data_IF_774349786005
#
_entry.id   IF_774349786005
#
_cell.length_a   1.000
_cell.length_b   1.000
_cell.length_c   1.000
_cell.angle_alpha   90.00
_cell.angle_beta   90.00
_cell.angle_gamma   90.00
#
_symmetry.space_group_name_H-M   'P 1'
#
loop_
_entity.id
_entity.type
_entity.pdbx_description
1 polymer ?
#
# COMPACT_ATOMS: atom_id res chain seq x y z
N UNK A 1 -25.82 -26.62 24.81
CA UNK A 1 -25.45 -25.70 24.08
C UNK A 1 -24.24 -25.01 23.98
N UNK A 2 -23.01 -25.09 24.15
CA UNK A 2 -22.26 -23.86 24.29
C UNK A 2 -21.76 -23.48 23.08
N UNK A 3 -21.82 -22.16 22.94
CA UNK A 3 -21.56 -21.12 21.61
C UNK A 3 -20.21 -21.11 21.90
N UNK A 4 -19.09 -21.95 20.80
CA UNK A 4 -17.45 -21.36 21.07
C UNK A 4 -17.55 -19.63 20.85
N UNK A 5 -16.26 -18.54 21.46
CA UNK A 5 -15.82 -17.64 21.64
C UNK A 5 -15.42 -16.63 20.23
N UNK A 6 -16.27 -16.33 19.65
CA UNK A 6 -15.55 -15.38 18.01
C UNK A 6 -14.28 -14.64 18.70
N UNK A 7 -13.47 -14.78 19.59
CA UNK A 7 -12.17 -14.41 19.91
C UNK A 7 -11.01 -14.72 19.55
N UNK A 8 -10.51 -14.94 18.08
CA UNK A 8 -8.94 -15.39 17.87
C UNK A 8 -8.72 -14.74 15.91
N UNK A 9 -9.84 -13.77 15.68
CA UNK A 9 -9.46 -12.79 14.43
C UNK A 9 -9.21 -11.93 14.60
N UNK A 10 -8.87 -11.14 15.37
CA UNK A 10 -7.75 -10.04 15.73
C UNK A 10 -6.80 -9.79 16.35
N UNK A 11 -6.01 -10.54 16.24
CA UNK A 11 -4.62 -10.54 16.64
C UNK A 11 -3.69 -11.04 15.51
N UNK A 12 -3.81 -11.36 14.42
CA UNK A 12 -3.05 -11.51 13.15
C UNK A 12 -2.19 -10.18 12.39
N UNK A 13 -3.24 -9.05 12.29
CA UNK A 13 -2.85 -7.92 12.24
C UNK A 13 -2.01 -6.80 13.07
N UNK A 14 -1.78 -6.96 13.73
CA UNK A 14 -0.91 -6.28 14.43
C UNK A 14 0.64 -6.62 14.80
N UNK A 15 0.58 -7.80 14.01
CA UNK A 15 1.90 -8.62 14.47
C UNK A 15 2.76 -8.31 13.11
N UNK A 16 2.20 -7.71 12.16
CA UNK A 16 2.62 -7.44 10.92
C UNK A 16 3.24 -6.00 10.69
N UNK A 17 2.79 -5.08 11.47
CA UNK A 17 2.89 -3.61 11.57
C UNK A 17 4.23 -3.18 12.61
N UNK A 18 4.23 -4.61 13.42
CA UNK A 18 5.93 -4.22 13.98
C UNK A 18 6.87 -4.66 13.57
N UNK A 19 6.90 -5.71 12.91
CA UNK A 19 8.54 -5.89 11.92
C UNK A 19 9.34 -4.37 11.06
N UNK A 20 8.22 -3.31 10.68
CA UNK A 20 8.35 -2.13 9.98
C UNK A 20 9.30 -1.42 10.62
N UNK A 21 9.45 -1.21 11.67
CA UNK A 21 9.81 -0.10 13.05
C UNK A 21 11.63 -0.34 13.13
N UNK A 22 12.17 -1.49 12.89
CA UNK A 22 13.20 -1.96 13.22
C UNK A 22 14.55 -1.63 12.15
N UNK A 23 13.73 -1.25 10.85
CA UNK A 23 14.40 -0.34 9.79
C UNK A 23 15.30 0.75 9.97
N UNK A 24 14.51 1.76 10.35
CA UNK A 24 14.55 2.98 10.91
C UNK A 24 15.59 3.39 12.23
N UNK A 25 16.47 2.39 12.53
CA UNK A 25 17.55 3.15 13.63
C UNK A 25 18.31 2.87 13.78
N UNK A 26 19.35 2.96 12.31
CA UNK A 26 20.64 3.55 12.55
C UNK A 26 20.58 3.90 10.76
N UNK A 27 21.52 5.13 10.82
CA UNK A 27 22.02 5.59 9.46
C UNK A 27 22.48 4.49 8.35
N UNK A 28 21.76 3.91 8.21
CA UNK A 28 22.76 2.58 7.07
C UNK A 28 21.87 2.74 5.83
N UNK A 29 22.52 2.43 5.11
CA UNK A 29 22.04 2.49 3.16
C UNK A 29 20.72 0.75 3.42
N UNK A 30 19.92 1.63 2.64
CA UNK A 30 18.98 0.59 2.60
C UNK A 30 19.34 -0.69 1.22
N UNK A 31 19.80 -1.49 1.68
CA UNK A 31 19.98 -2.92 0.66
C UNK A 31 18.83 -3.43 0.17
N UNK A 32 19.43 -4.20 -1.13
CA UNK A 32 18.57 -4.68 -2.23
C UNK A 32 18.02 -5.78 -1.51
N UNK A 33 17.50 -6.05 -0.78
CA UNK A 33 16.39 -7.22 -0.06
C UNK A 33 15.47 -6.04 0.45
N UNK A 34 15.91 -5.41 1.43
CA UNK A 34 14.67 -4.35 1.81
C UNK A 34 14.15 -3.48 0.80
N UNK A 35 14.77 -3.05 0.00
CA UNK A 35 13.86 -2.42 -1.30
C UNK A 35 12.83 -3.01 -1.72
N UNK A 36 13.03 -4.46 -2.53
CA UNK A 36 12.36 -5.63 -2.76
C UNK A 36 11.23 -5.98 -2.13
N UNK A 37 11.64 -5.88 -0.49
CA UNK A 37 10.36 -6.15 0.46
C UNK A 37 9.41 -4.95 0.26
N UNK A 38 9.89 -3.93 0.26
CA UNK A 38 9.34 -2.71 0.08
C UNK A 38 8.36 -2.71 -1.25
N UNK A 39 8.64 -2.97 -2.01
CA UNK A 39 8.11 -3.00 -3.31
C UNK A 39 7.00 -3.97 -3.08
N UNK A 40 7.19 -4.94 -2.74
CA UNK A 40 6.03 -5.88 -2.53
C UNK A 40 5.40 -5.54 -1.95
N UNK A 41 5.66 -4.62 -0.94
CA UNK A 41 4.34 -4.33 0.02
C UNK A 41 3.55 -3.73 -0.95
N UNK A 42 4.12 -2.28 -0.95
CA UNK A 42 3.43 -1.48 -2.02
C UNK A 42 2.54 -2.26 -3.20
N UNK A 43 3.33 -3.07 -3.61
CA UNK A 43 2.32 -4.05 -4.58
C UNK A 43 1.07 -4.61 -4.33
N UNK A 44 1.19 -5.12 -3.50
CA UNK A 44 0.26 -6.03 -2.21
C UNK A 44 -0.81 -4.76 -2.18
N UNK A 45 -0.74 -3.72 -1.76
CA UNK A 45 -1.66 -2.55 -1.37
C UNK A 45 -2.16 -1.74 -2.38
N UNK A 46 -1.45 -1.64 -3.77
CA UNK A 46 -2.05 -1.36 -4.66
C UNK A 46 -2.71 -2.36 -5.73
N UNK A 47 -2.15 -3.28 -5.46
CA UNK A 47 -3.37 -4.47 -6.10
C UNK A 47 -4.76 -4.47 -4.89
N UNK A 48 -4.18 -4.54 -3.71
CA UNK A 48 -6.07 -4.18 -2.70
C UNK A 48 -6.82 -2.97 -3.22
N UNK A 49 -5.93 -1.73 -3.23
CA UNK A 49 -6.68 -0.41 -3.40
C UNK A 49 -7.67 -0.82 -4.99
N UNK A 50 -6.78 -1.45 -5.71
CA UNK A 50 -7.46 -1.72 -6.69
C UNK A 50 -8.93 -2.48 -7.00
N UNK A 51 -9.00 -3.51 -6.37
CA UNK A 51 -9.85 -4.35 -6.13
C UNK A 51 -10.99 -3.51 -5.26
N UNK A 52 -10.72 -2.65 -4.03
CA UNK A 52 -11.86 -2.04 -3.45
C UNK A 52 -12.07 -1.00 -4.27
N UNK A 53 -11.86 -0.59 -5.34
CA UNK A 53 -12.11 0.49 -6.72
C UNK A 53 -12.65 -0.42 -7.57
N UNK A 54 -12.19 -1.45 -8.03
CA UNK A 54 -13.32 -2.34 -8.77
C UNK A 54 -15.01 -2.55 -8.05
N UNK A 55 -15.14 -3.14 -6.77
CA UNK A 55 -15.69 -3.26 -5.90
C UNK A 55 -16.89 -1.93 -5.59
N UNK A 56 -16.14 -0.90 -5.17
CA UNK A 56 -16.90 0.24 -4.96
C UNK A 56 -17.62 0.78 -6.42
N UNK A 57 -17.05 0.64 -7.71
CA UNK A 57 -17.40 0.77 -9.37
C UNK A 57 -18.54 -0.15 -9.89
N UNK A 58 -18.51 -1.23 -8.83
CA UNK A 58 -19.53 -2.60 -9.16
C UNK A 58 -20.72 -2.36 -8.00
N UNK A 59 -20.57 -1.32 -7.17
CA UNK A 59 -21.86 -1.25 -6.48
C UNK A 59 -21.74 -2.47 -5.49
N UNK A 60 -20.80 -3.31 -4.97
CA UNK A 60 -20.12 -4.31 -3.76
C UNK A 60 -19.93 -3.93 -2.62
N UNK A 61 -19.40 -2.83 -2.52
CA UNK A 61 -18.74 -2.09 -1.57
C UNK A 61 -19.62 -0.64 -1.01
N UNK A 62 -19.73 -0.40 0.25
CA UNK A 62 -20.48 0.97 0.53
C UNK A 62 -19.32 2.07 0.67
N UNK A 63 -20.10 3.12 0.06
CA UNK A 63 -19.18 4.37 -0.11
C UNK A 63 -18.64 4.71 1.27
N UNK A 64 -18.79 4.18 2.27
CA UNK A 64 -18.07 4.65 3.74
C UNK A 64 -16.90 3.45 3.61
N UNK A 65 -17.23 2.55 3.87
CA UNK A 65 -16.41 1.00 3.36
C UNK A 65 -14.93 1.79 2.56
N UNK A 66 -15.39 2.06 1.53
CA UNK A 66 -14.17 2.65 0.34
C UNK A 66 -13.55 3.53 0.88
N UNK A 67 -13.78 4.57 1.49
CA UNK A 67 -13.73 5.63 2.10
C UNK A 67 -12.62 5.02 3.62
N UNK A 68 -13.05 4.55 4.26
CA UNK A 68 -12.21 4.59 5.19
C UNK A 68 -11.11 3.15 4.54
N UNK A 69 -11.10 2.34 4.06
CA UNK A 69 -10.19 1.46 4.36
C UNK A 69 -9.20 1.96 2.96
N UNK A 70 -9.69 2.56 2.03
CA UNK A 70 -8.64 3.31 0.79
C UNK A 70 -7.52 4.51 1.82
N UNK A 71 -8.30 5.15 2.72
CA UNK A 71 -7.76 6.35 4.23
C UNK A 71 -6.03 5.23 4.54
N UNK A 72 -7.02 4.08 5.21
CA UNK A 72 -5.44 2.99 5.68
C UNK A 72 -4.60 2.90 4.30
N UNK A 73 -4.52 2.18 3.40
CA UNK A 73 -3.85 2.09 2.32
C UNK A 73 -3.50 2.96 1.70
N UNK A 74 -3.93 3.99 1.79
CA UNK A 74 -3.29 5.97 1.55
C UNK A 74 -2.13 6.34 2.55
N UNK A 75 -2.72 6.20 3.65
CA UNK A 75 -1.69 6.54 5.17
C UNK A 75 0.04 5.35 4.99
N UNK A 76 -0.35 4.13 4.62
CA UNK A 76 0.69 3.19 4.48
C UNK A 76 1.34 3.37 3.21
N UNK A 77 0.82 3.46 2.26
CA UNK A 77 1.54 3.68 0.99
C UNK A 77 2.59 5.13 1.23
N UNK A 78 1.86 6.07 2.02
CA UNK A 78 2.69 7.35 1.92
C UNK A 78 3.99 7.70 3.06
N UNK A 79 3.56 6.90 3.92
CA UNK A 79 5.18 6.30 5.09
C UNK A 79 6.05 5.51 3.97
N UNK A 80 5.55 4.76 3.35
CA UNK A 80 6.44 3.88 2.89
C UNK A 80 6.97 5.35 1.45
N UNK A 81 6.39 6.39 0.83
CA UNK A 81 6.73 6.98 -0.19
C UNK A 81 7.92 7.83 0.44
N UNK A 82 7.41 8.00 1.78
CA UNK A 82 8.28 9.06 2.84
C UNK A 82 9.45 8.59 2.76
N UNK A 83 9.49 7.26 3.53
CA UNK A 83 10.88 6.94 4.12
C UNK A 83 11.87 6.29 2.30
N UNK A 84 10.90 5.83 1.25
CA UNK A 84 11.92 5.72 0.36
C UNK A 84 12.73 7.06 -0.32
N UNK A 85 12.18 7.69 -0.47
CA UNK A 85 12.44 9.54 -0.54
C UNK A 85 13.69 9.63 0.10
N UNK A 86 13.69 9.57 1.59
CA UNK A 86 14.97 10.07 2.42
C UNK A 86 15.60 8.74 2.74
N UNK A 87 15.75 7.61 1.89
CA UNK A 87 16.61 6.52 2.05
C UNK A 87 18.06 6.83 1.39
N UNK A 88 18.70 6.46 1.54
CA UNK A 88 20.03 6.37 1.13
C UNK A 88 20.52 4.60 0.82
N UNK A 89 21.34 4.63 -0.74
CA UNK A 89 21.65 3.35 -1.00
C UNK A 89 22.55 3.55 -1.75
N UNK A 90 23.59 2.26 -2.22
CA UNK A 90 24.23 2.11 -3.42
C UNK A 90 24.07 3.02 -4.32
N UNK A 91 24.88 3.63 -5.08
CA UNK A 91 25.49 4.10 -6.77
C UNK A 91 24.13 3.02 -7.59
N UNK A 92 24.41 2.05 -7.57
CA UNK A 92 23.92 0.81 -8.74
C UNK A 92 22.75 0.75 -8.22
N UNK A 93 21.77 0.43 -6.83
CA UNK A 93 20.70 0.38 -6.38
C UNK A 93 20.04 1.91 -6.58
N UNK A 94 20.49 3.08 -6.72
CA UNK A 94 19.85 4.42 -6.78
C UNK A 94 18.57 4.36 -7.46
N UNK A 95 18.54 4.00 -9.04
CA UNK A 95 17.77 4.33 -10.17
C UNK A 95 16.70 3.31 -9.96
N UNK A 96 17.18 2.11 -9.11
CA UNK A 96 15.44 0.92 -8.50
C UNK A 96 14.83 1.89 -7.82
N UNK A 97 15.69 2.29 -6.39
CA UNK A 97 14.99 3.11 -5.15
C UNK A 97 14.57 4.25 -5.96
N UNK A 98 14.44 5.40 -7.14
CA UNK A 98 13.99 6.21 -7.46
C UNK A 98 12.38 6.44 -8.13
N UNK A 99 13.02 4.66 -8.88
CA UNK A 99 11.57 4.27 -9.72
C UNK A 99 10.75 3.92 -8.64
N UNK A 100 10.88 2.74 -7.58
CA UNK A 100 9.96 2.38 -6.81
C UNK A 100 9.22 3.86 -5.56
N UNK A 101 10.32 4.72 -5.45
CA UNK A 101 10.02 6.04 -4.44
C UNK A 101 8.49 6.39 -5.23
N UNK A 102 8.69 6.85 -6.74
CA UNK A 102 7.76 7.50 -7.40
C UNK A 102 6.52 6.63 -7.36
N UNK A 103 6.85 5.22 -7.80
CA UNK A 103 5.76 4.44 -7.98
C UNK A 103 4.58 4.54 -6.72
N UNK A 104 5.52 4.56 -5.30
CA UNK A 104 5.17 4.52 -4.64
C UNK A 104 4.09 5.96 -3.69
N UNK A 105 4.53 7.38 -4.51
CA UNK A 105 4.30 8.36 -4.45
C UNK A 105 2.78 8.27 -5.21
N UNK A 106 2.98 7.72 -6.90
CA UNK A 106 1.59 7.90 -7.37
C UNK A 106 0.71 6.47 -7.18
N UNK A 107 0.97 5.76 -5.94
CA UNK A 107 0.10 4.89 -5.07
C UNK A 107 -0.67 5.53 -4.28
N UNK A 108 0.20 6.18 -3.34
CA UNK A 108 -0.28 6.68 -2.24
C UNK A 108 -1.52 7.88 -2.69
N UNK A 109 -1.17 8.61 -3.80
CA UNK A 109 -1.68 9.84 -4.57
C UNK A 109 -3.61 9.08 -5.53
N UNK A 110 -3.69 7.46 -6.09
CA UNK A 110 -4.84 7.28 -6.22
C UNK A 110 -5.23 6.49 -5.07
N UNK A 111 -4.63 6.07 -3.81
CA UNK A 111 -5.56 5.94 -2.99
C UNK A 111 -6.46 7.03 -2.07
N UNK A 112 -5.80 7.85 -1.88
CA UNK A 112 -6.21 9.18 -1.26
C UNK A 112 -7.48 9.61 -2.63
N UNK A 113 -7.09 9.73 -3.82
CA UNK A 113 -8.22 9.70 -4.63
C UNK A 113 -9.41 8.99 -4.45
N UNK A 114 -9.17 7.76 -4.58
CA UNK A 114 -10.26 6.65 -4.13
C UNK A 114 -11.20 6.83 -3.03
N UNK A 115 -10.79 7.46 -1.73
CA UNK A 115 -11.60 7.73 -1.14
C UNK A 115 -13.03 9.01 -1.35
N UNK A 116 -13.06 9.33 -2.55
CA UNK A 116 -14.13 10.34 -2.82
C UNK A 116 -14.05 10.28 -4.26
N UNK A 117 -13.76 9.19 -4.63
CA UNK A 117 -14.18 9.18 -6.33
C UNK A 117 -15.88 8.54 -6.59
N UNK A 118 -16.10 9.11 -7.59
CA UNK A 118 -16.93 8.58 -8.45
C UNK A 118 -16.86 7.50 -8.63
N UNK A 119 -18.08 6.56 -9.13
CA UNK A 119 -18.19 5.19 -9.92
C UNK A 119 -16.91 4.98 -11.00
N UNK A 120 -17.26 6.33 -12.00
CA UNK A 120 -16.14 6.26 -13.13
C UNK A 120 -15.14 6.28 -12.73
N UNK A 121 -14.59 7.43 -11.85
CA UNK A 121 -13.01 7.47 -11.42
C UNK A 121 -12.72 6.12 -10.60
N UNK A 122 -13.63 5.46 -9.96
CA UNK A 122 -13.37 4.22 -9.60
C UNK A 122 -12.31 3.13 -10.14
N UNK A 123 -12.99 3.09 -11.56
CA UNK A 123 -12.62 2.44 -13.05
C UNK A 123 -11.46 2.76 -13.27
N UNK A 124 -11.24 3.48 -13.59
CA UNK A 124 -10.21 4.37 -13.86
C UNK A 124 -8.90 4.36 -12.64
N UNK A 125 -8.91 4.42 -11.16
CA UNK A 125 -8.19 4.16 -10.23
C UNK A 125 -7.97 3.01 -10.26
N UNK A 126 -8.51 1.93 -10.34
CA UNK A 126 -8.20 0.83 -10.42
C UNK A 126 -7.51 0.01 -11.46
N UNK A 127 -7.81 0.32 -12.60
CA UNK A 127 -6.92 0.36 -13.57
C UNK A 127 -5.53 0.64 -13.41
N UNK A 128 -5.09 1.99 -12.95
CA UNK A 128 -3.96 2.46 -12.51
C UNK A 128 -2.96 2.14 -11.42
N UNK A 129 -3.87 1.30 -10.26
CA UNK A 129 -3.66 1.12 -9.26
C UNK A 129 -3.22 -0.88 -9.54
N UNK A 130 -3.68 -1.50 -10.14
CA UNK A 130 -3.17 -3.00 -10.80
C UNK A 130 -1.84 -2.66 -11.83
N UNK A 131 -1.85 -1.33 -12.67
CA UNK A 131 -0.59 -1.11 -14.01
C UNK A 131 0.46 -0.55 -12.68
N UNK A 132 0.33 -0.09 -11.78
CA UNK A 132 1.14 0.19 -10.20
C UNK A 132 1.90 -0.63 -9.95
N UNK A 133 0.93 -1.51 -8.96
CA UNK A 133 1.28 -3.09 -8.63
C UNK A 133 1.75 -4.15 -9.64
N UNK A 134 1.61 -4.13 -10.73
CA UNK A 134 2.38 -4.99 -11.78
C UNK A 134 4.28 -4.19 -12.11
N UNK A 135 4.12 -3.01 -12.08
CA UNK A 135 5.20 -2.48 -12.11
C UNK A 135 6.17 -2.25 -10.77
N UNK A 136 5.63 -2.89 -9.75
CA UNK A 136 6.33 -3.18 -8.52
C UNK A 136 6.76 -4.40 -8.36
N UNK A 137 6.13 -5.43 -9.38
CA UNK A 137 6.98 -6.71 -8.94
C UNK A 137 8.46 -6.97 -9.66
#
# INVERSE_FOLDING_TARGET
MATPPRAVARFSLALALALLATACGSGGTLSAKALSQEAKTLSSEAAEGALLAQDGAAGKSTRIYTRVHSEDLYKAAAQAASSLQKAKTTPALGPKLRRTARLAQKVSADLKRLGHASRTEQRALARELFAAAKELK
#
